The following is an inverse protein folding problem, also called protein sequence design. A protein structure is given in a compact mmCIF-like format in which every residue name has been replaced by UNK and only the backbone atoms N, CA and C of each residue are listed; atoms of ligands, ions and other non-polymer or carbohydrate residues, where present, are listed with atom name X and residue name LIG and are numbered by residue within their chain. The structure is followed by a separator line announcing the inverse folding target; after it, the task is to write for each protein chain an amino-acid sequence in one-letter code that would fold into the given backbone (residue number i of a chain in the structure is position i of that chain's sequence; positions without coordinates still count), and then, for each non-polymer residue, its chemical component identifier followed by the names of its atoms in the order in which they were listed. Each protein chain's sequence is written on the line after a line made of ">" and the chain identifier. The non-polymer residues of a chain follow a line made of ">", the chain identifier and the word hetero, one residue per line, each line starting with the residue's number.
data_IF_166782708134
#
_entry.id   IF_166782708134
#
_cell.length_a   1.000
_cell.length_b   1.000
_cell.length_c   1.000
_cell.angle_alpha   90.00
_cell.angle_beta   90.00
_cell.angle_gamma   90.00
#
_symmetry.space_group_name_H-M   'P 1'
#
loop_
_entity.id
_entity.type
_entity.pdbx_description
1 polymer ?
#
# COMPACT_ATOMS: atom_id res chain seq x y z
N UNK A 1 31.64 -56.43 34.37
CA UNK A 1 30.50 -56.58 33.35
C UNK A 1 30.04 -55.19 33.09
N UNK A 2 30.78 -54.80 31.63
CA UNK A 2 31.03 -53.10 31.36
C UNK A 2 30.27 -53.33 30.42
N UNK A 3 28.77 -52.06 30.75
CA UNK A 3 28.05 -52.13 29.37
C UNK A 3 28.22 -50.00 29.15
N UNK A 4 28.56 -50.47 27.92
CA UNK A 4 29.15 -48.86 26.99
C UNK A 4 27.82 -48.49 26.28
N UNK A 5 27.69 -47.05 27.25
CA UNK A 5 26.71 -46.46 26.12
C UNK A 5 27.10 -45.37 25.20
N UNK A 6 26.87 -45.97 24.18
CA UNK A 6 26.63 -44.63 22.55
C UNK A 6 26.11 -43.62 22.71
N UNK A 7 26.97 -42.37 22.63
CA UNK A 7 26.47 -41.09 22.96
C UNK A 7 26.55 -40.91 21.18
N UNK A 8 24.84 -40.87 20.36
CA UNK A 8 24.65 -39.98 19.03
C UNK A 8 24.89 -39.09 18.90
N UNK A 9 25.41 -37.95 19.05
CA UNK A 9 25.13 -36.75 18.73
C UNK A 9 24.44 -36.19 17.49
N UNK A 10 23.20 -35.76 17.55
CA UNK A 10 22.68 -34.86 16.66
C UNK A 10 22.91 -33.57 16.27
N UNK A 11 23.95 -33.79 15.24
CA UNK A 11 23.84 -32.36 14.48
C UNK A 11 22.91 -31.51 13.99
N UNK A 12 22.08 -30.83 14.58
CA UNK A 12 21.50 -29.91 13.72
C UNK A 12 21.51 -28.46 12.72
N UNK A 13 21.69 -28.80 11.90
CA UNK A 13 22.00 -27.69 10.86
C UNK A 13 21.29 -26.63 10.98
N UNK A 14 20.87 -25.63 12.23
CA UNK A 14 20.24 -24.21 11.39
C UNK A 14 20.58 -23.84 10.70
N UNK A 15 20.03 -23.56 9.48
CA UNK A 15 19.95 -23.15 8.18
C UNK A 15 19.05 -21.65 8.27
N UNK A 16 19.81 -20.62 9.20
CA UNK A 16 19.18 -19.65 8.97
C UNK A 16 18.69 -18.68 7.90
N UNK A 17 16.93 -18.20 7.41
CA UNK A 17 17.01 -17.75 6.41
C UNK A 17 18.25 -16.26 6.75
N UNK A 18 18.69 -16.28 5.05
CA UNK A 18 19.71 -15.36 4.89
C UNK A 18 18.93 -13.91 4.96
N UNK A 19 18.43 -13.03 5.65
CA UNK A 19 18.16 -11.82 5.26
C UNK A 19 19.03 -10.82 5.10
N UNK A 20 18.73 -10.30 3.56
CA UNK A 20 19.51 -9.02 2.84
C UNK A 20 20.11 -8.18 4.09
N UNK A 21 21.31 -7.53 4.68
CA UNK A 21 21.52 -7.04 5.81
C UNK A 21 20.86 -5.52 5.20
N UNK A 22 20.50 -4.52 5.86
CA UNK A 22 20.56 -2.97 5.71
C UNK A 22 21.73 -2.23 5.80
N UNK A 23 23.17 -2.84 5.93
CA UNK A 23 24.50 -2.39 5.18
C UNK A 23 24.11 -2.26 3.71
N UNK A 24 24.13 -3.45 2.82
CA UNK A 24 24.20 -3.10 1.41
C UNK A 24 23.66 -2.43 0.76
N UNK A 25 22.52 -1.46 1.24
CA UNK A 25 22.00 -0.60 0.35
C UNK A 25 22.62 0.64 0.87
N UNK A 26 23.05 0.96 2.09
CA UNK A 26 24.12 2.18 1.70
C UNK A 26 24.93 2.62 1.21
N UNK A 27 25.35 1.46 0.45
CA UNK A 27 26.87 1.15 -0.14
C UNK A 27 26.77 1.88 -1.41
N UNK A 28 25.22 1.13 -2.04
CA UNK A 28 24.76 0.88 -3.39
C UNK A 28 24.30 2.83 -3.40
N UNK A 29 23.48 3.02 -2.78
CA UNK A 29 23.31 4.80 -2.81
C UNK A 29 24.12 5.70 -2.70
N UNK A 30 24.62 5.01 -1.81
CA UNK A 30 25.86 6.49 -1.77
C UNK A 30 26.79 6.18 -2.72
N UNK A 31 27.05 5.35 -3.46
CA UNK A 31 28.07 5.33 -4.99
C UNK A 31 27.10 5.92 -6.23
N UNK A 32 25.31 5.33 -5.94
CA UNK A 32 25.27 6.04 -7.01
C UNK A 32 25.12 8.00 -6.94
N UNK A 33 25.30 8.29 -5.64
CA UNK A 33 25.38 9.91 -5.46
C UNK A 33 26.98 10.48 -5.93
N UNK A 34 27.74 9.71 -5.94
CA UNK A 34 29.19 9.65 -6.33
C UNK A 34 29.21 9.57 -7.92
N UNK A 35 28.67 8.91 -8.74
CA UNK A 35 28.78 8.54 -9.78
C UNK A 35 27.35 9.87 -10.24
N UNK A 36 26.47 10.07 -10.12
CA UNK A 36 25.98 11.03 -10.61
C UNK A 36 26.63 12.76 -10.67
N UNK A 37 26.88 12.69 -9.39
CA UNK A 37 27.98 13.96 -9.03
C UNK A 37 29.59 13.99 -9.70
N UNK A 38 29.95 13.15 -11.02
CA UNK A 38 31.16 13.15 -11.74
C UNK A 38 32.63 13.15 -11.57
N UNK A 39 32.69 12.72 -9.99
CA UNK A 39 34.27 12.24 -9.48
C UNK A 39 34.09 10.52 -9.29
N UNK A 40 35.29 10.77 -10.09
CA UNK A 40 36.04 9.22 -9.45
C UNK A 40 36.49 7.87 -10.21
N UNK A 41 37.14 7.99 -11.23
CA UNK A 41 37.84 6.82 -12.00
C UNK A 41 38.10 5.96 -10.54
N UNK A 42 37.19 4.86 -10.47
CA UNK A 42 37.42 3.60 -9.41
C UNK A 42 36.37 3.02 -9.56
N UNK A 43 36.37 1.06 -9.79
CA UNK A 43 35.54 0.31 -9.76
C UNK A 43 33.90 0.71 -9.88
N UNK A 44 33.27 1.87 -10.34
CA UNK A 44 32.40 2.38 -10.32
C UNK A 44 30.92 1.19 -10.32
N UNK A 45 30.25 1.23 -9.73
CA UNK A 45 28.88 0.17 -10.17
C UNK A 45 28.66 0.40 -11.45
N UNK A 46 27.92 -0.54 -12.37
CA UNK A 46 27.48 -0.21 -13.72
C UNK A 46 26.00 0.32 -13.29
N UNK A 47 25.71 0.88 -14.51
CA UNK A 47 24.50 1.47 -14.46
C UNK A 47 23.06 0.38 -14.34
N UNK A 48 23.21 -0.86 -14.88
CA UNK A 48 22.31 -1.85 -14.38
C UNK A 48 22.63 -2.41 -12.74
N UNK A 49 23.90 -2.63 -12.34
CA UNK A 49 23.95 -2.31 -10.35
C UNK A 49 23.18 -0.96 -10.03
N UNK A 50 23.38 -0.35 -10.43
CA UNK A 50 22.79 1.04 -9.66
C UNK A 50 21.01 1.10 -9.64
N UNK A 51 20.35 0.60 -11.16
CA UNK A 51 19.07 0.04 -11.17
C UNK A 51 18.65 -0.80 -10.39
N UNK A 52 19.32 -1.93 -10.47
CA UNK A 52 19.03 -3.05 -9.42
C UNK A 52 19.14 -3.07 -8.02
N UNK A 53 19.97 -2.13 -7.48
CA UNK A 53 19.37 -1.53 -6.17
C UNK A 53 18.41 -0.56 -5.66
N UNK A 54 18.12 0.16 -6.73
CA UNK A 54 16.83 0.82 -6.71
C UNK A 54 15.83 -0.07 -6.57
N UNK A 55 15.64 -1.17 -7.50
CA UNK A 55 14.67 -2.20 -7.51
C UNK A 55 14.54 -2.77 -6.16
N UNK A 56 15.32 -3.11 -5.72
CA UNK A 56 15.86 -3.48 -4.32
C UNK A 56 14.69 -2.82 -3.31
N UNK A 57 15.36 -1.30 -3.64
CA UNK A 57 14.73 -0.73 -2.50
C UNK A 57 13.97 -0.51 -2.65
N UNK A 58 12.78 -0.49 -3.80
CA UNK A 58 11.38 0.03 -4.13
C UNK A 58 10.76 -1.01 -3.60
N UNK A 59 11.12 -2.22 -3.64
CA UNK A 59 10.29 -3.74 -3.95
C UNK A 59 10.01 -3.66 -1.84
N UNK A 60 11.83 -3.27 -0.76
CA UNK A 60 11.36 -3.68 0.28
C UNK A 60 10.47 -2.41 0.76
N UNK A 61 10.12 -1.01 0.28
CA UNK A 61 9.61 -0.06 0.57
C UNK A 61 7.71 0.11 0.40
N UNK A 62 7.58 -0.95 -0.62
CA UNK A 62 6.49 -1.66 -1.00
C UNK A 62 5.84 -2.21 -0.10
N UNK A 63 7.02 -3.51 0.30
CA UNK A 63 6.94 -4.48 1.31
C UNK A 63 5.83 -3.68 2.13
N UNK A 64 7.27 -2.80 2.82
CA UNK A 64 6.94 -2.26 4.00
C UNK A 64 5.52 -1.25 3.98
N UNK A 65 4.70 -0.55 2.70
CA UNK A 65 3.62 0.41 2.91
C UNK A 65 2.97 -0.75 3.11
N UNK A 66 2.44 -1.86 2.47
CA UNK A 66 1.77 -2.79 2.42
C UNK A 66 1.42 -3.70 3.89
N UNK A 67 2.66 -3.81 4.61
CA UNK A 67 2.24 -4.45 6.02
C UNK A 67 1.85 -3.50 7.22
N UNK A 68 2.17 -2.14 6.60
CA UNK A 68 1.53 -1.35 7.78
C UNK A 68 0.11 -0.31 7.21
N UNK A 69 -0.15 -0.46 5.81
CA UNK A 69 -1.74 -0.70 5.99
C UNK A 69 -2.65 -1.49 6.01
N UNK A 70 -2.05 -2.77 5.46
CA UNK A 70 -2.67 -4.15 6.03
C UNK A 70 -2.45 -4.85 7.51
N UNK A 71 -2.13 -4.06 8.50
CA UNK A 71 -1.57 -4.38 9.81
C UNK A 71 -3.61 -4.06 10.38
N UNK A 72 -3.54 -4.59 11.24
CA UNK A 72 -5.03 -4.14 12.03
C UNK A 72 -4.62 -2.94 12.61
N UNK A 73 -6.22 -2.04 11.77
CA UNK A 73 -6.10 -0.61 12.27
C UNK A 73 -5.14 0.10 11.41
N UNK A 74 -4.16 -0.69 10.57
CA UNK A 74 -3.54 0.16 9.32
C UNK A 74 -4.27 1.09 8.80
N UNK A 75 -5.62 1.22 8.33
CA UNK A 75 -6.52 1.87 7.58
C UNK A 75 -6.77 3.18 8.60
N UNK A 76 -7.41 2.13 9.57
CA UNK A 76 -8.27 3.13 11.07
C UNK A 76 -7.86 4.14 11.67
N UNK A 77 -6.50 3.54 11.94
CA UNK A 77 -5.94 4.70 13.52
C UNK A 77 -4.88 5.64 12.22
N UNK A 78 -4.71 5.15 11.26
CA UNK A 78 -3.63 6.25 10.25
C UNK A 78 -4.62 7.27 10.16
N UNK A 79 -4.46 8.45 10.73
CA UNK A 79 -5.89 9.92 9.92
C UNK A 79 -5.64 10.26 8.19
N UNK A 80 -4.66 10.04 8.09
CA UNK A 80 -4.31 10.38 6.24
C UNK A 80 -4.51 9.34 5.36
N UNK A 81 -4.80 8.02 5.31
CA UNK A 81 -5.43 6.83 4.72
C UNK A 81 -6.62 6.52 5.20
N UNK A 82 -7.27 6.91 6.48
CA UNK A 82 -8.32 6.34 6.87
C UNK A 82 -9.28 6.88 5.91
N UNK A 83 -10.01 5.65 5.73
CA UNK A 83 -11.83 5.88 4.76
C UNK A 83 -12.92 6.10 5.50
N UNK A 84 -13.20 7.71 5.76
CA UNK A 84 -14.21 8.74 6.33
C UNK A 84 -15.30 7.93 5.55
N UNK A 85 -16.71 8.22 5.71
CA UNK A 85 -17.83 8.09 5.54
C UNK A 85 -17.74 9.50 4.17
N UNK A 86 -18.50 8.60 3.02
CA UNK A 86 -18.44 9.41 2.03
C UNK A 86 -18.79 11.02 2.20
N UNK A 87 -17.66 11.66 1.95
CA UNK A 87 -17.97 13.58 2.07
C UNK A 87 -19.18 14.47 1.61
N UNK A 88 -19.75 13.74 0.22
CA UNK A 88 -20.85 13.84 -0.08
C UNK A 88 -22.28 13.50 0.41
N UNK A 89 -22.01 12.78 1.20
CA UNK A 89 -23.15 11.64 1.73
C UNK A 89 -23.31 12.02 3.38
N UNK A 90 -22.51 13.16 4.01
CA UNK A 90 -21.98 13.71 5.69
C UNK A 90 -23.71 14.14 5.75
N UNK A 91 -24.17 14.77 5.39
CA UNK A 91 -25.51 15.09 5.54
C UNK A 91 -26.38 13.75 6.61
N UNK A 92 -26.37 12.79 5.41
CA UNK A 92 -26.66 11.02 5.19
C UNK A 92 -26.64 10.64 7.38
N UNK A 93 -24.82 10.60 7.02
CA UNK A 93 -24.41 10.46 8.25
C UNK A 93 -24.98 11.06 9.26
N UNK A 94 -24.80 12.10 9.74
CA UNK A 94 -25.05 13.21 10.38
C UNK A 94 -27.14 13.01 10.92
N UNK A 95 -27.86 12.74 9.77
CA UNK A 95 -29.20 12.27 10.12
C UNK A 95 -29.40 11.08 11.11
N UNK A 96 -28.40 9.87 10.39
CA UNK A 96 -28.42 8.24 10.80
C UNK A 96 -28.22 8.40 12.38
N UNK A 97 -27.12 9.76 12.57
CA UNK A 97 -26.55 9.90 14.54
C UNK A 97 -27.47 10.23 15.12
N UNK A 98 -28.10 11.45 14.47
CA UNK A 98 -29.52 11.86 15.15
C UNK A 98 -30.61 11.38 15.60
N UNK A 99 -30.55 9.94 14.67
CA UNK A 99 -31.77 9.14 14.93
C UNK A 99 -30.98 8.13 15.84
N UNK A 100 -29.75 8.05 16.42
CA UNK A 100 -29.25 7.30 17.64
C UNK A 100 -28.66 5.99 16.72
N UNK A 101 -28.19 6.48 15.70
CA UNK A 101 -28.10 5.13 14.66
C UNK A 101 -26.50 5.12 14.97
N UNK A 102 -25.68 5.55 16.40
CA UNK A 102 -24.66 5.24 16.55
C UNK A 102 -23.29 4.20 16.21
N UNK A 103 -23.67 2.93 16.06
CA UNK A 103 -23.14 1.81 16.27
C UNK A 103 -23.25 1.28 14.45
N UNK A 104 -24.47 1.36 14.07
CA UNK A 104 -24.63 1.04 12.48
C UNK A 104 -23.46 1.86 11.62
N UNK A 105 -23.44 3.24 12.27
CA UNK A 105 -22.61 4.34 11.36
C UNK A 105 -21.06 4.00 11.53
N UNK A 106 -20.66 3.87 12.70
CA UNK A 106 -19.66 2.91 13.13
C UNK A 106 -19.01 1.68 12.40
N UNK A 107 -19.77 0.91 12.98
CA UNK A 107 -19.70 -0.48 12.34
C UNK A 107 -19.07 -0.22 11.05
N UNK A 108 -20.18 0.66 10.38
CA UNK A 108 -20.28 0.84 8.51
C UNK A 108 -18.18 1.48 7.70
N UNK A 109 -17.99 2.49 8.82
CA UNK A 109 -17.03 2.99 8.82
C UNK A 109 -15.48 2.15 9.28
N UNK A 110 -15.92 1.09 9.99
CA UNK A 110 -15.00 0.14 10.41
C UNK A 110 -14.63 -0.83 9.19
N UNK A 111 -15.70 -1.39 8.77
CA UNK A 111 -15.94 -2.32 7.51
C UNK A 111 -15.15 -1.59 6.51
N UNK A 112 -15.04 -0.50 6.19
CA UNK A 112 -14.51 -0.14 4.83
C UNK A 112 -13.10 -0.02 5.08
N UNK A 113 -12.69 0.37 6.26
CA UNK A 113 -11.19 0.60 6.60
C UNK A 113 -10.49 -0.99 6.88
N UNK A 114 -11.45 -2.18 6.86
CA UNK A 114 -10.98 -3.41 7.60
C UNK A 114 -11.32 -4.40 5.98
N UNK A 115 -11.98 -3.61 4.88
CA UNK A 115 -11.33 -4.18 3.87
C UNK A 115 -10.23 -3.66 3.01
N UNK A 116 -9.78 -2.48 3.30
CA UNK A 116 -9.05 -1.83 2.67
C UNK A 116 -7.83 -2.70 3.26
N UNK A 117 -7.63 -2.85 4.78
CA UNK A 117 -6.73 -3.62 5.17
C UNK A 117 -6.28 -4.94 4.86
N UNK A 118 -7.34 -5.53 4.20
CA UNK A 118 -7.69 -6.56 4.01
C UNK A 118 -6.98 -6.54 2.77
N UNK A 119 -7.43 -6.35 1.78
CA UNK A 119 -7.32 -5.78 0.33
C UNK A 119 -5.72 -5.40 -0.22
N UNK A 120 -5.41 -4.71 0.49
CA UNK A 120 -4.16 -4.10 0.41
C UNK A 120 -2.89 -5.37 0.38
N UNK A 121 -2.98 -6.26 0.89
CA UNK A 121 -2.20 -7.42 0.81
C UNK A 121 -1.88 -8.22 -0.17
N UNK A 122 -3.11 -7.86 -1.34
CA UNK A 122 -2.99 -8.40 -2.61
C UNK A 122 -2.07 -7.59 -3.82
N UNK A 123 -1.46 -6.41 -2.86
CA UNK A 123 -0.85 -5.37 -3.85
C UNK A 123 0.96 -5.52 -3.85
N UNK A 124 1.42 -6.76 -2.75
CA UNK A 124 2.78 -7.08 -3.08
C UNK A 124 3.61 -7.64 -4.65
N UNK A 125 2.64 -8.79 -5.07
CA UNK A 125 3.28 -9.19 -6.47
C UNK A 125 2.76 -8.40 -7.25
N UNK A 126 2.11 -7.31 -7.35
CA UNK A 126 1.23 -6.26 -8.70
C UNK A 126 2.59 -5.07 -8.77
N UNK A 127 3.36 -5.18 -7.15
CA UNK A 127 4.42 -3.95 -7.06
C UNK A 127 5.92 -4.69 -7.73
N UNK A 128 6.16 -5.90 -7.10
CA UNK A 128 6.94 -6.69 -7.67
C UNK A 128 6.90 -6.97 -8.98
N UNK A 129 6.03 -7.33 -9.66
CA UNK A 129 5.80 -7.02 -10.94
C UNK A 129 6.32 -5.96 -11.75
N UNK A 130 5.50 -4.57 -11.42
CA UNK A 130 5.71 -3.31 -12.01
C UNK A 130 7.37 -2.71 -11.71
N UNK A 131 8.18 -3.53 -10.78
CA UNK A 131 9.30 -3.08 -10.78
C UNK A 131 10.23 -3.80 -11.18
N UNK A 132 9.69 -5.36 -10.74
CA UNK A 132 11.22 -5.88 -12.31
C UNK A 132 10.85 -5.69 -13.56
N UNK A 133 9.68 -5.29 -13.71
CA UNK A 133 9.96 -4.32 -15.58
C UNK A 133 10.17 -3.34 -15.48
N UNK A 134 11.27 -2.04 -14.69
CA UNK A 134 11.42 -1.15 -14.90
C UNK A 134 12.60 -1.48 -15.88
N UNK A 135 12.83 -0.55 -16.75
CA UNK A 135 14.14 -0.26 -17.59
C UNK A 135 14.98 0.36 -16.80
N UNK A 136 16.15 0.64 -17.73
CA UNK A 136 17.36 1.64 -17.22
C UNK A 136 16.89 2.68 -17.13
N UNK A 137 16.24 2.94 -17.47
CA UNK A 137 16.18 4.74 -18.23
C UNK A 137 15.28 4.82 -17.03
N UNK A 138 14.15 3.78 -17.04
CA UNK A 138 13.14 4.30 -15.73
C UNK A 138 13.90 4.62 -14.30
N UNK A 139 15.10 3.74 -14.71
CA UNK A 139 15.48 3.60 -12.65
C UNK A 139 16.27 5.07 -12.55
N UNK A 140 16.83 5.61 -13.87
CA UNK A 140 17.68 6.59 -13.93
C UNK A 140 17.30 8.04 -13.77
N UNK A 141 15.72 7.76 -14.17
CA UNK A 141 14.51 9.39 -14.46
C UNK A 141 14.10 8.92 -12.72
N UNK A 142 14.19 7.90 -12.08
CA UNK A 142 13.45 7.80 -10.65
C UNK A 142 14.77 8.54 -9.82
N UNK A 143 16.08 8.08 -9.69
CA UNK A 143 17.24 8.44 -9.40
C UNK A 143 17.32 9.87 -9.36
N UNK A 144 16.89 10.52 -10.45
CA UNK A 144 17.46 12.10 -10.84
C UNK A 144 16.11 12.92 -10.58
N UNK A 145 14.86 12.23 -10.04
CA UNK A 145 13.51 12.49 -9.77
C UNK A 145 13.89 13.11 -8.89
N UNK A 146 12.55 13.93 -8.26
CA UNK A 146 12.00 14.60 -6.47
C UNK A 146 11.73 13.29 -5.77
N UNK A 147 11.38 13.33 -4.27
CA UNK A 147 11.67 12.42 -3.10
C UNK A 147 10.73 11.46 -3.23
N UNK A 148 10.20 11.42 -4.20
CA UNK A 148 8.91 10.51 -4.45
C UNK A 148 8.44 10.11 -6.06
N UNK A 149 9.34 10.40 -6.88
CA UNK A 149 9.25 10.12 -8.01
C UNK A 149 8.52 8.67 -8.67
N UNK A 150 9.25 7.18 -8.05
CA UNK A 150 8.81 6.16 -7.97
C UNK A 150 7.43 6.09 -7.79
N UNK A 151 6.98 6.42 -6.88
CA UNK A 151 5.72 6.55 -6.72
C UNK A 151 4.38 6.94 -7.47
N UNK A 152 4.77 8.18 -8.08
CA UNK A 152 3.62 7.97 -9.40
C UNK A 152 4.16 7.13 -10.49
N UNK A 153 5.15 6.89 -11.16
CA UNK A 153 5.59 5.92 -12.04
C UNK A 153 4.30 4.36 -11.67
N UNK A 154 4.66 4.43 -10.58
CA UNK A 154 4.34 2.94 -9.97
C UNK A 154 2.31 2.86 -9.83
N UNK A 155 2.37 4.24 -9.38
CA UNK A 155 0.18 4.47 -9.25
C UNK A 155 0.13 4.12 -11.11
N UNK A 156 0.69 4.58 -11.50
CA UNK A 156 -0.03 4.48 -13.35
C UNK A 156 0.19 3.00 -13.91
N UNK A 157 0.87 2.15 -13.57
CA UNK A 157 1.73 1.14 -13.96
C UNK A 157 0.98 0.10 -13.61
N UNK A 158 0.57 0.26 -12.57
CA UNK A 158 -0.29 -0.98 -10.96
C UNK A 158 -1.84 -0.43 -10.52
N UNK A 159 -2.24 0.70 -10.98
CA UNK A 159 -3.90 1.39 -10.39
C UNK A 159 -4.53 -0.26 -10.64
N UNK A 160 -4.85 -0.36 -12.34
CA UNK A 160 -5.75 -1.14 -13.20
C UNK A 160 -5.49 -2.90 -12.66
N UNK A 161 -4.55 -3.17 -11.99
CA UNK A 161 -4.23 -4.69 -11.84
C UNK A 161 -4.39 -4.43 -10.24
N UNK A 162 -4.33 -3.51 -9.35
CA UNK A 162 -4.90 -3.21 -7.80
C UNK A 162 -5.97 -3.15 -7.62
N UNK A 163 -6.83 -2.42 -8.61
CA UNK A 163 -8.60 -2.28 -8.77
C UNK A 163 -8.90 -3.92 -8.83
N UNK A 164 -8.34 -4.53 -9.79
CA UNK A 164 -8.82 -5.88 -10.07
C UNK A 164 -8.91 -6.90 -9.52
N UNK A 165 -7.43 -6.93 -7.85
CA UNK A 165 -7.65 -7.78 -7.17
C UNK A 165 -8.19 -7.43 -5.31
N UNK A 166 -8.21 -5.78 -5.68
CA UNK A 166 -8.94 -5.20 -4.75
C UNK A 166 -10.37 -5.50 -3.89
N UNK A 167 -10.82 -4.92 -5.62
CA UNK A 167 -12.63 -5.10 -5.45
C UNK A 167 -13.23 -5.90 -5.05
N UNK A 168 -12.84 -8.18 -5.51
CA UNK A 168 -13.43 -8.69 -5.30
C UNK A 168 -13.48 -8.56 -3.37
N UNK A 169 -12.07 -8.29 -2.74
CA UNK A 169 -12.44 -8.19 -1.07
C UNK A 169 -12.94 -7.48 -0.60
N UNK A 170 -13.39 -5.91 -1.03
CA UNK A 170 -14.15 -5.26 -0.78
C UNK A 170 -15.24 -5.59 -1.00
N UNK A 171 -15.75 -6.13 -1.87
CA UNK A 171 -16.87 -6.20 -2.11
C UNK A 171 -18.10 -7.42 -1.58
N UNK A 172 -16.50 -8.42 -0.79
CA UNK A 172 -17.28 -9.64 0.11
C UNK A 172 -17.02 -8.89 1.63
N UNK A 173 -16.41 -7.97 1.64
CA UNK A 173 -16.20 -7.68 3.21
C UNK A 173 -17.70 -6.86 3.60
N UNK A 174 -17.81 -5.81 2.38
CA UNK A 174 -18.90 -4.98 2.72
C UNK A 174 -20.14 -5.50 2.62
N UNK A 175 -20.38 -6.80 1.74
CA UNK A 175 -21.68 -7.37 2.15
C UNK A 175 -22.00 -8.18 3.21
N UNK A 176 -21.14 -7.99 4.14
CA UNK A 176 -21.23 -8.14 5.64
C UNK A 176 -22.52 -7.88 6.18
N UNK A 177 -21.92 -6.31 6.02
CA UNK A 177 -22.51 -4.91 6.63
C UNK A 177 -23.98 -4.86 6.16
N UNK A 178 -24.84 -4.90 7.36
CA UNK A 178 -26.46 -4.05 6.73
C UNK A 178 -26.78 -2.88 5.93
N UNK A 179 -25.99 -1.76 6.68
CA UNK A 179 -26.03 -0.31 6.05
C UNK A 179 -25.44 -0.64 5.14
N UNK A 180 -24.66 -1.41 4.34
CA UNK A 180 -23.76 -1.47 3.08
C UNK A 180 -25.08 -1.62 1.96
N UNK A 181 -26.55 -2.53 2.68
CA UNK A 181 -27.51 -2.98 1.42
C UNK A 181 -28.41 -1.62 1.06
N UNK A 182 -28.01 -0.52 1.88
CA UNK A 182 -28.94 0.68 1.69
C UNK A 182 -28.30 2.05 1.13
N UNK A 183 -26.96 1.62 1.38
CA UNK A 183 -25.57 2.33 0.47
C UNK A 183 -26.56 2.77 -1.00
N UNK A 184 -26.73 2.28 -1.77
CA UNK A 184 -26.63 2.11 -3.12
C UNK A 184 -28.86 3.05 -3.52
N UNK A 185 -29.37 2.48 -2.84
CA UNK A 185 -30.51 3.01 -2.63
C UNK A 185 -30.38 5.07 -2.48
N UNK A 186 -30.11 4.40 -0.93
CA UNK A 186 -29.65 6.45 0.08
C UNK A 186 -28.90 7.34 -1.32
N UNK A 187 -27.54 7.05 -1.93
CA UNK A 187 -27.23 7.35 -2.83
C UNK A 187 -27.65 7.93 -4.24
N UNK A 188 -28.99 7.41 -4.78
CA UNK A 188 -29.79 7.19 -5.71
C UNK A 188 -30.59 8.46 -5.24
N UNK A 189 -31.40 8.55 -4.17
CA UNK A 189 -31.84 9.42 -3.52
C UNK A 189 -31.60 10.34 -3.49
N UNK A 190 -30.41 10.71 -2.95
CA UNK A 190 -29.68 11.83 -2.51
C UNK A 190 -29.38 12.42 -3.82
N UNK A 191 -28.54 11.65 -4.80
CA UNK A 191 -28.45 12.16 -6.25
C UNK A 191 -29.66 12.98 -7.04
N UNK A 192 -30.62 12.55 -7.01
CA UNK A 192 -32.25 12.77 -7.07
C UNK A 192 -32.51 14.17 -6.88
N UNK A 193 -32.09 14.33 -5.28
CA UNK A 193 -32.22 15.66 -4.77
C UNK A 193 -31.03 16.50 -4.66
N UNK A 194 -29.67 16.14 -5.18
CA UNK A 194 -28.80 17.28 -5.87
C UNK A 194 -28.60 17.60 -6.97
N UNK A 195 -29.57 17.18 -7.73
CA UNK A 195 -29.81 17.78 -9.32
C UNK A 195 -30.54 18.81 -8.84
N UNK A 196 -31.32 19.47 -7.74
CA UNK A 196 -31.90 20.46 -7.14
C UNK A 196 -31.69 21.31 -6.96
N UNK A 197 -30.68 20.71 -5.92
CA UNK A 197 -30.02 21.83 -5.06
C UNK A 197 -28.64 22.58 -5.11
N UNK A 198 -28.00 21.58 -6.49
CA UNK A 198 -26.89 22.00 -6.51
C UNK A 198 -25.66 21.08 -6.49
N UNK A 199 -25.87 19.98 -5.34
CA UNK A 199 -25.24 18.99 -4.67
C UNK A 199 -24.23 18.28 -5.61
N UNK A 200 -23.24 18.07 -4.80
CA UNK A 200 -22.01 17.29 -5.87
C UNK A 200 -23.29 16.09 -5.72
N UNK A 201 -22.62 14.95 -6.97
CA UNK A 201 -23.74 13.46 -6.58
C UNK A 201 -22.50 12.72 -6.11
N UNK A 202 -23.14 11.31 -5.60
CA UNK A 202 -22.30 10.75 -4.69
C UNK A 202 -22.14 9.46 -5.57
N UNK A 203 -21.27 9.02 -5.06
CA UNK A 203 -20.84 7.05 -6.34
C UNK A 203 -21.64 6.28 -5.36
N UNK A 204 -22.85 5.69 -6.17
CA UNK A 204 -23.27 4.75 -5.72
C UNK A 204 -22.87 3.43 -5.54
N UNK A 205 -21.63 3.16 -6.08
CA UNK A 205 -20.99 2.40 -6.48
C UNK A 205 -19.65 2.06 -4.89
N UNK A 206 -20.27 2.27 -3.76
CA UNK A 206 -19.61 1.99 -2.70
C UNK A 206 -18.68 1.19 -2.61
N UNK A 207 -18.11 -0.29 -3.51
CA UNK A 207 -16.90 -0.80 -3.64
C UNK A 207 -16.06 -0.26 -4.65
N UNK A 208 -16.88 0.59 -5.51
CA UNK A 208 -15.57 1.45 -6.08
C UNK A 208 -14.60 2.35 -5.44
N UNK A 209 -15.93 3.36 -4.54
CA UNK A 209 -14.92 4.40 -3.25
C UNK A 209 -14.44 3.77 -2.36
N UNK A 210 -14.22 2.15 -1.67
CA UNK A 210 -13.49 1.85 -1.05
C UNK A 210 -12.48 1.43 -1.37
N UNK A 211 -12.49 0.91 -2.78
CA UNK A 211 -11.28 0.27 -3.54
C UNK A 211 -10.74 1.35 -4.15
N UNK A 212 -10.79 2.61 -4.19
CA UNK A 212 -9.90 3.75 -4.85
C UNK A 212 -9.41 4.22 -4.02
N UNK A 213 -10.25 4.20 -2.37
CA UNK A 213 -9.65 5.46 -1.10
C UNK A 213 -8.18 3.94 -0.99
N UNK A 214 -8.49 2.33 -0.59
CA UNK A 214 -7.56 1.80 0.13
C UNK A 214 -6.37 2.11 -1.15
N UNK A 215 -6.24 2.13 -2.79
CA UNK A 215 -5.36 1.95 -3.45
C UNK A 215 -4.76 3.32 -3.18
N UNK A 216 -5.59 4.36 -2.72
CA UNK A 216 -4.41 5.95 -2.67
C UNK A 216 -3.66 6.08 -1.29
N UNK A 217 -4.65 5.63 -0.27
CA UNK A 217 -3.57 5.17 1.20
C UNK A 217 -2.51 4.68 0.84
N UNK A 218 -2.86 3.48 0.58
CA UNK A 218 -1.34 2.64 -0.18
C UNK A 218 -0.21 3.18 -0.91
N UNK A 219 -0.87 4.21 -1.76
CA UNK A 219 0.23 5.07 -2.01
C UNK A 219 0.85 6.44 -1.77
N UNK A 220 0.07 6.92 -0.74
CA UNK A 220 0.54 7.94 0.30
C UNK A 220 1.35 7.26 1.19
N UNK A 221 1.32 6.06 1.58
CA UNK A 221 2.24 5.39 2.39
C UNK A 221 3.53 4.93 2.02
N UNK A 222 3.71 4.53 0.31
CA UNK A 222 4.99 3.99 -0.55
C UNK A 222 5.11 5.34 -0.46
N UNK A 223 4.72 6.81 -0.82
CA UNK A 223 5.53 7.80 -1.15
C UNK A 223 6.47 8.33 0.34
N UNK A 224 5.61 7.63 1.38
CA UNK A 224 6.48 8.08 2.99
C UNK A 224 7.71 7.07 2.71
N UNK A 225 7.52 6.22 2.54
CA UNK A 225 9.35 4.78 2.35
C UNK A 225 9.67 5.21 1.20
N UNK A 226 9.39 5.69 0.18
CA UNK A 226 10.29 6.56 -0.97
C UNK A 226 10.69 7.57 0.01
N UNK A 227 10.69 8.80 0.49
CA UNK A 227 10.80 9.64 0.91
C UNK A 227 11.79 8.97 1.81
N UNK A 228 11.83 8.00 2.89
CA UNK A 228 12.45 7.61 3.93
C UNK A 228 13.69 6.69 3.77
N UNK A 229 14.04 6.03 2.50
CA UNK A 229 14.68 5.73 2.00
C UNK A 229 15.76 6.55 1.47
N UNK A 230 14.88 7.57 0.42
CA UNK A 230 16.30 8.60 -0.12
C UNK A 230 17.50 9.38 1.36
N UNK A 231 16.31 9.91 1.81
CA UNK A 231 16.41 10.60 3.24
C UNK A 231 17.64 9.82 4.14
N UNK A 232 17.70 8.34 4.37
CA UNK A 232 18.38 7.31 4.63
C UNK A 232 18.93 6.01 3.98
N UNK A 233 19.53 6.69 3.03
CA UNK A 233 19.87 5.21 1.93
C UNK A 233 20.51 3.74 2.90
#
# INVERSE_FOLDING_TARGET
>A
MTTYLHALGLIALLTTPMTPRAQDLQGILGTAGRILGGEGSGAGLSNEEVVRGLKQALEVGSQRSVDLAGADGGFWNEPRIRIPFPTEAEKVRTTLLGLGMTKPVEDFERTMNKAAETAVKEAVPVFVDAITGLSVEDGFAILKGGPDAATPLLRQRTTEALTGRFRPIVEKATAQVALTSYWTPLANAYNGAALFTGGKAVDPDLNAYVTDKAITGLFTLLADEERKIRENP
#
